data_IF_514565522066
#
_entry.id   IF_514565522066
#
_cell.length_a   1.000
_cell.length_b   1.000
_cell.length_c   1.000
_cell.angle_alpha   90.00
_cell.angle_beta   90.00
_cell.angle_gamma   90.00
#
_symmetry.space_group_name_H-M   'P 1'
#
loop_
_entity.id
_entity.type
_entity.pdbx_description
1 polymer ?
#
# COMPACT_ATOMS: atom_id res chain seq x y z
N UNK A 1 52.99 10.32 -45.90
CA UNK A 1 53.77 11.08 -45.11
C UNK A 1 52.76 12.64 -45.69
N UNK A 2 52.90 13.43 -44.82
CA UNK A 2 53.58 13.97 -44.03
C UNK A 2 52.52 13.99 -42.46
N UNK A 3 53.41 13.91 -41.65
CA UNK A 3 53.64 14.77 -40.21
C UNK A 3 53.10 15.63 -39.12
N UNK A 4 52.68 15.76 -37.97
CA UNK A 4 52.53 15.68 -36.76
C UNK A 4 52.71 17.33 -36.82
N UNK A 5 51.63 17.94 -36.15
CA UNK A 5 51.40 18.95 -35.22
C UNK A 5 51.23 18.74 -33.51
N UNK A 6 51.67 18.68 -33.00
CA UNK A 6 51.47 18.88 -31.53
C UNK A 6 51.41 19.95 -31.00
N UNK A 7 50.53 20.76 -30.77
CA UNK A 7 50.16 22.04 -29.85
C UNK A 7 50.01 21.68 -28.51
N UNK A 8 51.24 21.75 -27.61
CA UNK A 8 49.95 21.65 -26.17
C UNK A 8 49.93 23.08 -25.13
N UNK A 9 48.52 23.24 -24.81
CA UNK A 9 47.81 23.98 -23.84
C UNK A 9 48.19 23.70 -23.00
N UNK A 10 49.09 24.45 -21.99
CA UNK A 10 49.46 24.69 -20.68
C UNK A 10 47.89 25.16 -19.78
N UNK A 11 47.23 24.62 -19.18
CA UNK A 11 46.76 24.91 -18.11
C UNK A 11 47.38 25.04 -16.74
N UNK A 12 46.77 26.44 -17.00
CA UNK A 12 47.25 27.27 -15.76
C UNK A 12 45.71 26.71 -14.58
N UNK A 13 46.45 26.23 -13.35
CA UNK A 13 45.94 25.90 -11.85
C UNK A 13 45.66 27.46 -11.40
N UNK A 14 44.94 28.03 -11.26
CA UNK A 14 44.42 29.28 -10.21
C UNK A 14 43.49 28.62 -9.02
N UNK A 15 44.84 28.57 -7.91
CA UNK A 15 43.92 28.45 -6.53
C UNK A 15 43.03 29.47 -6.27
N UNK A 16 41.85 29.16 -6.01
CA UNK A 16 41.12 30.20 -5.68
C UNK A 16 40.55 29.33 -4.30
N UNK A 17 40.97 30.06 -3.43
CA UNK A 17 40.88 29.96 -1.62
C UNK A 17 39.52 30.51 -1.64
N UNK A 18 38.45 29.74 -1.54
CA UNK A 18 37.04 29.89 -0.66
C UNK A 18 36.92 30.12 0.63
N UNK A 19 36.82 31.30 1.18
CA UNK A 19 36.60 31.19 2.49
C UNK A 19 35.42 30.47 3.04
N UNK A 20 35.53 29.35 4.06
CA UNK A 20 34.71 28.63 4.26
C UNK A 20 33.49 29.53 5.19
N UNK A 21 32.28 29.95 5.08
CA UNK A 21 31.86 30.34 5.56
C UNK A 21 30.29 29.44 5.99
N UNK A 22 30.41 29.13 7.11
CA UNK A 22 30.11 27.99 8.15
C UNK A 22 28.33 28.92 8.51
N UNK A 23 27.47 27.57 7.81
CA UNK A 23 26.11 27.74 7.57
C UNK A 23 25.61 27.73 9.14
N UNK A 24 25.23 28.77 9.60
CA UNK A 24 24.27 29.11 10.70
C UNK A 24 22.84 28.07 10.57
N UNK A 25 23.07 27.17 11.22
CA UNK A 25 22.12 25.97 11.60
C UNK A 25 20.57 27.01 11.88
N UNK A 26 19.69 27.12 10.97
CA UNK A 26 18.35 27.86 11.47
C UNK A 26 17.45 26.58 12.04
N UNK A 27 17.23 26.73 13.08
CA UNK A 27 16.41 25.34 14.01
C UNK A 27 15.24 25.43 13.14
N UNK A 28 14.38 24.64 12.22
CA UNK A 28 13.35 24.81 11.76
C UNK A 28 12.49 23.92 12.75
N UNK A 29 11.23 25.18 12.78
CA UNK A 29 10.36 24.39 13.73
C UNK A 29 9.43 24.05 12.92
N UNK A 30 9.56 22.44 13.91
CA UNK A 30 8.20 21.79 13.32
C UNK A 30 8.02 20.86 12.07
N UNK A 31 8.91 19.77 11.64
CA UNK A 31 9.07 18.75 11.22
C UNK A 31 7.85 17.81 12.30
N UNK A 32 6.67 17.67 11.39
CA UNK A 32 5.55 16.88 11.91
C UNK A 32 6.32 15.69 12.28
N UNK A 33 6.08 14.63 13.42
CA UNK A 33 6.94 13.81 13.63
C UNK A 33 6.45 12.25 12.45
N UNK A 34 7.21 12.13 11.80
CA UNK A 34 7.42 10.69 10.94
C UNK A 34 6.27 9.78 11.39
N UNK A 35 5.28 9.55 10.18
CA UNK A 35 4.14 8.97 10.78
C UNK A 35 5.18 7.21 11.46
N UNK A 36 5.03 7.42 12.43
CA UNK A 36 5.29 6.02 13.04
C UNK A 36 4.31 4.67 12.22
N UNK A 37 4.63 3.95 11.57
CA UNK A 37 3.69 2.89 11.30
C UNK A 37 2.39 2.40 12.20
N UNK A 38 1.39 2.80 12.33
CA UNK A 38 0.32 2.80 13.23
C UNK A 38 0.17 1.17 13.01
N UNK A 39 0.79 0.34 14.09
CA UNK A 39 0.81 -0.93 14.17
C UNK A 39 -1.11 -1.17 14.69
N UNK A 40 -1.43 -1.94 13.54
CA UNK A 40 -2.75 -1.91 13.82
C UNK A 40 -2.95 -2.57 14.61
N UNK A 41 -3.79 -1.98 15.19
CA UNK A 41 -4.69 -2.24 16.78
C UNK A 41 -5.96 -3.55 16.36
N UNK A 42 -5.46 -4.89 16.51
CA UNK A 42 -6.12 -5.64 16.18
C UNK A 42 -7.41 -5.86 17.00
N UNK A 43 -7.84 -5.08 18.22
CA UNK A 43 -8.93 -5.44 18.69
C UNK A 43 -10.19 -4.69 17.90
N UNK A 44 -9.59 -4.27 16.90
CA UNK A 44 -10.66 -3.53 15.69
C UNK A 44 -11.46 -4.80 14.98
N UNK A 45 -10.06 -5.87 14.71
CA UNK A 45 -11.28 -7.00 13.63
C UNK A 45 -11.87 -7.85 14.37
N UNK A 46 -12.05 -7.71 15.85
CA UNK A 46 -13.03 -9.01 16.58
C UNK A 46 -14.21 -7.90 16.86
N UNK A 47 -14.66 -7.27 16.08
CA UNK A 47 -15.93 -6.57 15.78
C UNK A 47 -16.40 -6.53 14.58
N UNK A 48 -15.48 -7.15 13.45
CA UNK A 48 -15.65 -7.29 12.27
C UNK A 48 -16.88 -8.53 12.08
N UNK A 49 -18.22 -8.47 11.57
CA UNK A 49 -18.79 -9.38 11.34
C UNK A 49 -18.92 -9.36 9.19
N UNK A 50 -19.54 -8.44 8.91
CA UNK A 50 -19.29 -7.97 7.36
C UNK A 50 -18.27 -6.98 7.00
N UNK A 51 -18.16 -7.77 5.76
CA UNK A 51 -17.12 -6.85 4.70
C UNK A 51 -17.78 -7.14 3.22
N UNK A 52 -17.73 -5.66 2.57
CA UNK A 52 -17.68 -5.53 1.62
C UNK A 52 -16.12 -5.18 0.96
N UNK A 53 -16.22 -6.17 -0.58
CA UNK A 53 -15.10 -5.95 -1.20
C UNK A 53 -15.26 -4.85 -2.39
N UNK A 54 -14.51 -3.84 -2.02
CA UNK A 54 -14.36 -3.07 -3.29
C UNK A 54 -13.70 -3.80 -5.03
N UNK A 55 -13.79 -3.08 -6.26
CA UNK A 55 -13.33 -3.67 -7.17
C UNK A 55 -11.27 -3.03 -7.36
N UNK A 56 -10.94 -4.29 -7.29
CA UNK A 56 -8.96 -3.62 -7.52
C UNK A 56 -8.76 -3.70 -8.87
N UNK A 57 -7.59 -3.72 -8.59
CA UNK A 57 -6.96 -4.08 -10.25
C UNK A 57 -6.77 -5.22 -10.26
N UNK A 58 -6.52 -5.73 -11.27
CA UNK A 58 -6.75 -7.16 -12.20
C UNK A 58 -7.43 -8.30 -11.16
N UNK A 59 -8.83 -7.63 -10.96
CA UNK A 59 -10.21 -8.47 -10.32
C UNK A 59 -9.86 -9.12 -9.34
N UNK A 60 -8.37 -8.78 -8.48
CA UNK A 60 -8.10 -9.07 -7.32
C UNK A 60 -9.63 -9.15 -6.13
N UNK A 61 -10.79 -8.37 -5.93
CA UNK A 61 -11.64 -8.88 -5.54
C UNK A 61 -12.45 -9.89 -5.79
N UNK A 62 -12.45 -10.32 -6.94
CA UNK A 62 -12.97 -11.53 -7.19
C UNK A 62 -12.50 -12.99 -6.52
N UNK A 63 -11.18 -12.63 -6.70
CA UNK A 63 -10.42 -14.11 -5.36
C UNK A 63 -10.61 -13.93 -4.04
N UNK A 64 -10.29 -12.70 -4.08
CA UNK A 64 -10.61 -12.47 -2.41
C UNK A 64 -12.19 -13.08 -1.50
N UNK A 65 -12.68 -12.42 -2.62
CA UNK A 65 -14.18 -12.73 -2.15
C UNK A 65 -14.49 -14.21 -2.40
N UNK A 66 -14.04 -14.70 -3.17
CA UNK A 66 -13.87 -16.59 -2.92
C UNK A 66 -13.33 -17.04 -1.91
N UNK A 67 -12.01 -16.52 -1.42
CA UNK A 67 -11.14 -17.06 -0.34
C UNK A 67 -11.59 -16.53 0.87
N UNK A 68 -12.80 -15.81 1.34
CA UNK A 68 -12.96 -15.16 2.53
C UNK A 68 -14.76 -15.84 2.58
N UNK A 69 -15.18 -16.33 1.42
CA UNK A 69 -16.37 -16.92 1.55
C UNK A 69 -15.91 -18.31 2.12
N UNK A 70 -14.80 -19.12 1.24
CA UNK A 70 -14.88 -19.95 1.68
C UNK A 70 -14.23 -20.06 3.24
N UNK A 71 -13.47 -19.39 3.34
CA UNK A 71 -12.85 -19.21 4.93
C UNK A 71 -14.20 -19.48 5.67
N UNK A 72 -15.51 -18.31 5.36
CA UNK A 72 -16.29 -18.42 6.52
C UNK A 72 -16.23 -17.96 8.10
N UNK A 73 -15.22 -17.18 7.68
CA UNK A 73 -15.32 -16.17 9.27
C UNK A 73 -15.63 -14.93 9.41
N UNK A 74 -16.02 -13.97 7.73
CA UNK A 74 -16.75 -12.75 7.33
C UNK A 74 -17.96 -13.63 6.35
N UNK A 75 -19.05 -12.77 6.92
CA UNK A 75 -19.97 -12.20 5.87
C UNK A 75 -19.63 -11.23 4.73
N UNK A 76 -19.67 -11.45 3.54
CA UNK A 76 -19.62 -11.05 2.22
C UNK A 76 -20.49 -10.47 1.46
N UNK A 77 -20.60 -8.91 1.90
CA UNK A 77 -21.88 -8.09 1.05
C UNK A 77 -22.00 -7.66 0.16
N UNK A 78 -22.71 -7.88 -1.27
CA UNK A 78 -22.50 -7.08 -2.20
C UNK A 78 -23.03 -4.82 -2.08
N UNK A 79 -23.43 -5.02 -0.72
CA UNK A 79 -24.17 -3.75 -0.33
C UNK A 79 -23.02 -2.99 0.94
N UNK A 80 -22.30 -1.54 0.69
CA UNK A 80 -21.42 -1.20 1.01
C UNK A 80 -22.47 -0.83 2.62
N UNK A 81 -23.27 -0.51 2.08
CA UNK A 81 -24.36 -0.13 3.66
C UNK A 81 -24.69 -0.91 4.48
N UNK A 82 -24.33 -2.28 4.01
CA UNK A 82 -24.47 -3.36 5.55
C UNK A 82 -23.46 -4.06 5.81
N UNK A 83 -22.36 -3.46 4.95
CA UNK A 83 -20.85 -4.19 5.88
C UNK A 83 -20.24 -3.66 6.69
N UNK A 84 -19.55 -3.82 8.09
CA UNK A 84 -19.30 -3.61 9.22
C UNK A 84 -17.93 -2.48 8.28
N UNK A 85 -16.99 -3.45 7.68
CA UNK A 85 -15.34 -2.72 7.19
C UNK A 85 -15.79 -3.03 5.72
N UNK A 86 -14.64 -2.74 5.21
CA UNK A 86 -14.49 -2.85 3.33
C UNK A 86 -12.90 -2.79 3.56
N UNK A 87 -12.94 -3.67 2.37
CA UNK A 87 -11.38 -4.21 1.92
C UNK A 87 -10.80 -3.71 0.42
N UNK A 88 -9.92 -3.10 0.60
CA UNK A 88 -9.71 -1.87 -0.36
C UNK A 88 -8.41 -2.45 -0.65
N UNK A 89 -8.05 -2.26 -1.83
CA UNK A 89 -6.18 -2.38 -2.53
C UNK A 89 -5.56 -0.83 -2.48
N UNK A 90 -6.23 0.38 -1.84
CA UNK A 90 -5.81 1.34 -1.22
C UNK A 90 -6.78 1.93 -0.07
N UNK A 91 -5.93 3.20 0.41
CA UNK A 91 -6.26 3.65 1.49
C UNK A 91 -7.04 5.05 1.21
N UNK A 92 -7.26 5.22 0.40
CA UNK A 92 -8.12 6.53 -0.60
C UNK A 92 -9.29 5.97 -1.22
N UNK A 93 -10.09 6.16 -0.53
CA UNK A 93 -11.46 5.45 -0.53
C UNK A 93 -12.12 6.70 -0.48
N UNK A 94 -12.88 7.04 -0.77
CA UNK A 94 -14.57 8.12 -0.55
C UNK A 94 -15.43 7.15 0.00
N UNK A 95 -15.39 7.16 1.25
CA UNK A 95 -16.32 6.60 2.08
C UNK A 95 -18.18 6.63 2.02
N UNK A 96 -17.63 7.79 2.35
CA UNK A 96 -18.85 8.66 1.86
C UNK A 96 -19.81 8.91 0.81
N UNK A 97 -19.35 9.05 -0.69
CA UNK A 97 -19.18 8.69 -1.59
C UNK A 97 -19.73 7.68 -1.88
N UNK A 98 -19.15 6.24 -1.70
CA UNK A 98 -19.98 4.47 -1.64
C UNK A 98 -20.89 4.89 -0.88
N UNK A 99 -21.44 5.39 -0.27
CA UNK A 99 -22.60 5.19 0.69
C UNK A 99 -23.70 5.72 -0.13
N UNK A 100 -23.57 6.48 -1.13
CA UNK A 100 -24.85 7.22 -1.91
C UNK A 100 -25.09 6.32 -2.67
N UNK A 101 -26.30 6.53 -3.07
CA UNK A 101 -27.14 5.15 -4.22
C UNK A 101 -26.41 5.29 -5.40
N UNK A 102 -26.09 6.42 -5.89
CA UNK A 102 -25.35 6.38 -7.63
C UNK A 102 -23.53 6.36 -7.17
N UNK A 103 -23.27 5.58 -6.74
CA UNK A 103 -21.89 5.47 -5.98
C UNK A 103 -21.10 4.75 -7.22
N UNK A 104 -20.72 6.06 -8.24
CA UNK A 104 -19.43 5.58 -8.97
C UNK A 104 -18.13 5.44 -8.38
N UNK A 105 -17.59 4.44 -8.13
CA UNK A 105 -16.55 4.02 -7.77
C UNK A 105 -15.78 5.02 -8.58
N UNK A 106 -14.91 5.96 -8.11
CA UNK A 106 -13.50 6.77 -9.04
C UNK A 106 -12.57 5.59 -9.20
N UNK A 107 -11.93 5.47 -9.87
CA UNK A 107 -10.69 4.73 -10.21
C UNK A 107 -9.88 5.50 -9.95
N UNK A 108 -9.82 4.76 -8.31
CA UNK A 108 -8.05 5.73 -7.59
C UNK A 108 -6.84 5.07 -8.41
N UNK A 109 -6.17 6.22 -8.95
CA UNK A 109 -4.85 6.00 -10.17
C UNK A 109 -3.58 5.43 -9.47
N UNK A 110 -3.54 5.19 -7.94
CA UNK A 110 -2.73 4.67 -6.96
C UNK A 110 -2.88 3.54 -6.48
N UNK A 111 -3.39 2.34 -7.69
CA UNK A 111 -3.94 0.96 -6.98
C UNK A 111 -2.29 0.60 -7.04
N UNK A 112 -2.27 -0.71 -6.05
CA UNK A 112 -1.20 -1.25 -5.77
C UNK A 112 -1.57 -2.71 -5.97
N UNK A 113 -0.56 -3.37 -6.79
CA UNK A 113 -0.92 -4.67 -7.09
C UNK A 113 -0.33 -5.59 -5.68
N UNK A 114 -1.35 -6.66 -4.61
CA UNK A 114 -0.70 -7.32 -3.69
C UNK A 114 -0.66 -6.26 -2.75
N UNK A 115 -1.46 -5.23 -2.77
CA UNK A 115 -1.87 -4.54 -0.95
C UNK A 115 -3.52 -4.94 -1.22
N UNK A 116 -3.41 -5.37 0.18
CA UNK A 116 -5.27 -5.64 0.64
C UNK A 116 -5.00 -4.05 2.23
N UNK A 117 -5.88 -3.37 2.39
CA UNK A 117 -6.52 -2.75 3.73
C UNK A 117 -7.96 -2.95 3.82
N UNK A 118 -8.05 -3.24 5.34
CA UNK A 118 -9.14 -3.76 6.12
C UNK A 118 -9.55 -2.34 6.74
N UNK A 119 -10.57 -1.36 6.35
CA UNK A 119 -10.71 0.19 6.91
C UNK A 119 -12.68 -0.11 7.33
N UNK A 120 -12.35 0.01 8.59
CA UNK A 120 -13.85 0.50 8.86
C UNK A 120 -14.59 1.61 8.81
N UNK A 121 -16.22 1.15 8.47
CA UNK A 121 -16.53 2.23 8.26
C UNK A 121 -17.23 3.08 8.58
N UNK A 122 -17.21 2.90 10.07
CA UNK A 122 -17.34 3.83 10.92
C UNK A 122 -16.66 4.60 11.67
N UNK A 123 -15.50 4.11 11.88
CA UNK A 123 -14.68 4.95 12.27
C UNK A 123 -13.49 5.41 10.97
N UNK A 124 -13.68 5.09 9.54
CA UNK A 124 -12.74 5.32 8.86
C UNK A 124 -11.14 4.86 9.02
N UNK A 125 -11.25 4.13 10.06
CA UNK A 125 -9.78 2.99 10.25
C UNK A 125 -9.19 2.30 9.34
N UNK A 126 -8.10 2.21 9.43
CA UNK A 126 -7.24 0.50 9.06
C UNK A 126 -7.52 0.17 9.99
N UNK A 127 -8.22 -1.15 9.86
CA UNK A 127 -7.72 -1.64 11.32
C UNK A 127 -6.73 -2.93 10.56
N UNK A 128 -7.02 -3.05 9.80
CA UNK A 128 -5.42 -4.28 9.13
C UNK A 128 -5.02 -4.00 7.88
N UNK A 129 -3.60 -4.49 7.78
CA UNK A 129 -3.07 -4.34 6.19
C UNK A 129 -2.45 -5.67 6.04
N UNK A 130 -2.59 -5.77 4.44
CA UNK A 130 -1.57 -7.07 3.94
C UNK A 130 -0.26 -6.57 3.18
N UNK A 131 0.74 -6.27 2.44
CA UNK A 131 1.31 -5.79 1.09
C UNK A 131 2.14 -7.24 0.93
N UNK A 132 1.92 -7.93 -0.27
CA UNK A 132 2.65 -9.14 -0.75
C UNK A 132 3.19 -9.01 -1.90
N UNK A 133 4.54 -9.01 -2.30
CA UNK A 133 5.17 -8.87 -3.28
C UNK A 133 4.87 -9.89 -4.63
N UNK A 134 4.08 -9.40 -5.71
CA UNK A 134 3.84 -9.86 -6.87
C UNK A 134 5.01 -11.05 -7.48
N UNK A 135 6.44 -10.35 -7.06
CA UNK A 135 7.53 -11.04 -7.78
C UNK A 135 8.19 -12.30 -6.92
N UNK A 136 7.48 -12.49 -5.67
CA UNK A 136 7.84 -14.13 -4.94
C UNK A 136 7.67 -14.66 -5.31
N UNK A 137 7.89 -15.53 -6.79
CA UNK A 137 7.84 -16.45 -7.32
C UNK A 137 9.67 -17.08 -7.10
N UNK A 138 9.72 -17.70 -6.56
CA UNK A 138 11.43 -17.35 -5.86
C UNK A 138 12.00 -18.69 -7.41
N UNK A 139 11.20 -19.55 -8.11
CA UNK A 139 11.50 -20.57 -8.37
C UNK A 139 11.79 -20.72 -10.14
N UNK A 140 10.78 -19.57 -10.91
CA UNK A 140 10.74 -19.61 -12.12
C UNK A 140 10.74 -17.83 -12.81
N UNK A 141 11.15 -16.88 -12.26
CA UNK A 141 10.98 -15.54 -12.58
C UNK A 141 9.53 -14.92 -12.88
N UNK A 142 8.72 -15.30 -12.69
CA UNK A 142 7.51 -15.42 -12.92
C UNK A 142 6.58 -14.67 -11.83
N UNK A 143 5.99 -13.43 -12.49
CA UNK A 143 4.77 -13.05 -12.00
C UNK A 143 3.70 -13.84 -10.76
N UNK A 144 3.77 -13.77 -9.73
CA UNK A 144 2.64 -14.36 -8.93
C UNK A 144 1.13 -14.41 -9.74
N UNK A 145 0.44 -15.30 -9.58
CA UNK A 145 -0.83 -14.89 -10.33
C UNK A 145 -1.80 -14.19 -9.67
N UNK A 146 -2.88 -13.03 -9.75
CA UNK A 146 -3.87 -12.91 -8.71
C UNK A 146 -4.33 -13.54 -8.09
N UNK A 147 -4.88 -15.05 -8.52
CA UNK A 147 -5.45 -16.03 -7.28
C UNK A 147 -4.24 -16.21 -6.32
N UNK A 148 -3.07 -16.29 -6.52
CA UNK A 148 -2.32 -16.71 -5.36
C UNK A 148 -1.60 -15.34 -4.54
N UNK A 149 -1.97 -14.47 -5.14
CA UNK A 149 -1.56 -13.15 -4.39
C UNK A 149 -3.29 -13.18 -3.35
N UNK A 150 -4.55 -13.43 -3.69
CA UNK A 150 -5.41 -13.26 -2.81
C UNK A 150 -5.61 -14.31 -2.05
N UNK A 151 -5.09 -15.93 -2.25
CA UNK A 151 -4.50 -16.85 -1.09
C UNK A 151 -3.54 -16.36 -0.34
N UNK A 152 -2.76 -15.99 -0.29
CA UNK A 152 -1.76 -15.59 0.01
C UNK A 152 -1.97 -14.44 1.04
N UNK A 153 -2.66 -13.15 0.87
CA UNK A 153 -3.35 -11.91 1.31
C UNK A 153 -4.66 -12.45 2.09
N UNK A 154 -5.75 -13.65 2.20
CA UNK A 154 -6.68 -14.06 2.95
C UNK A 154 -5.48 -15.20 3.93
N UNK A 155 -4.84 -16.05 3.44
CA UNK A 155 -3.80 -16.69 4.56
C UNK A 155 -2.93 -15.73 5.50
N UNK A 156 -2.76 -14.58 5.23
CA UNK A 156 -2.20 -13.53 5.93
C UNK A 156 -3.41 -12.87 7.10
N UNK A 157 -4.54 -12.64 6.68
CA UNK A 157 -5.41 -12.05 7.45
C UNK A 157 -5.70 -13.27 8.84
N UNK A 158 -6.20 -14.62 8.11
CA UNK A 158 -6.65 -15.83 9.07
C UNK A 158 -5.40 -15.89 10.19
N UNK A 159 -4.24 -15.43 9.61
CA UNK A 159 -2.93 -16.38 10.52
C UNK A 159 -2.75 -14.87 11.75
N UNK A 160 -3.13 -13.75 11.37
CA UNK A 160 -3.05 -12.51 12.12
C UNK A 160 -4.17 -12.35 13.29
N UNK A 161 -5.46 -12.80 12.77
CA UNK A 161 -6.22 -13.11 13.76
C UNK A 161 -6.00 -14.36 14.57
N UNK A 162 -5.61 -15.32 14.35
CA UNK A 162 -5.70 -16.50 15.31
C UNK A 162 -4.18 -16.17 16.56
N UNK A 163 -3.25 -15.49 15.91
CA UNK A 163 -2.55 -15.11 16.87
C UNK A 163 -2.50 -13.84 17.93
N UNK A 164 -3.60 -13.30 17.81
CA UNK A 164 -4.25 -12.03 18.48
C UNK A 164 -5.31 -12.42 19.33
N UNK A 165 -5.72 -13.87 19.08
CA UNK A 165 -6.75 -14.47 19.74
C UNK A 165 -6.49 -14.92 21.17
N UNK A 166 -5.10 -15.53 21.77
CA UNK A 166 -4.28 -15.51 22.45
C UNK A 166 -4.05 -14.26 23.20
#
# INVERSE_FOLDING_TARGET
MPLLRQTGTLFLWTLCVFPVVAPAQETVPGLPPSATPVASSSSGLNGVRTIYVIPMKDRLEHFLTNELVKWGHFEVTLNPRQADALLSDTTEVDIKNLMTVDAKIRKTTARTRGTAFLIDLKTERVLWSAAKNPSDSIFLGGMKSTRELAEDIVGQLKKDMQTKGQ
#
